data_IF_146460380897
#
_entry.id   IF_146460380897
#
_cell.length_a   1.000
_cell.length_b   1.000
_cell.length_c   1.000
_cell.angle_alpha   90.00
_cell.angle_beta   90.00
_cell.angle_gamma   90.00
#
_symmetry.space_group_name_H-M   'P 1'
#
loop_
_entity.id
_entity.type
_entity.pdbx_description
1 polymer ?
#
# COMPACT_ATOMS: atom_id res chain seq x y z
N UNK A 1 99.07 -64.88 58.94
CA UNK A 1 97.70 -64.86 59.16
C UNK A 1 96.90 -63.59 59.21
N UNK A 2 98.00 -63.18 60.90
CA UNK A 2 97.00 -61.64 61.44
C UNK A 2 97.36 -60.53 60.18
N UNK A 3 98.20 -60.73 59.36
CA UNK A 3 99.10 -59.42 58.82
C UNK A 3 98.81 -59.89 57.30
N UNK A 4 97.85 -60.45 56.94
CA UNK A 4 97.78 -60.85 55.18
C UNK A 4 95.96 -60.33 55.68
N UNK A 5 95.61 -60.49 56.87
CA UNK A 5 94.24 -60.12 57.15
C UNK A 5 93.46 -58.92 57.35
N UNK A 6 94.56 -58.51 57.92
CA UNK A 6 94.81 -56.84 57.90
C UNK A 6 95.12 -56.05 56.42
N UNK A 7 96.39 -56.05 56.08
CA UNK A 7 96.34 -56.02 54.67
C UNK A 7 95.03 -56.10 53.40
N UNK A 8 94.47 -56.99 53.58
CA UNK A 8 92.64 -57.36 52.83
C UNK A 8 92.03 -56.10 53.25
N UNK A 9 91.96 -55.74 54.65
CA UNK A 9 90.76 -54.94 55.31
C UNK A 9 91.42 -53.73 54.64
N UNK A 10 92.52 -53.21 55.18
CA UNK A 10 93.24 -52.35 54.28
C UNK A 10 92.75 -51.70 52.93
N UNK A 11 93.26 -52.42 52.20
CA UNK A 11 93.07 -52.59 50.56
C UNK A 11 91.42 -52.81 50.16
N UNK A 12 90.77 -53.03 51.01
CA UNK A 12 89.44 -53.12 51.04
C UNK A 12 88.63 -52.02 50.90
N UNK A 13 89.13 -50.82 52.25
CA UNK A 13 88.82 -49.54 52.42
C UNK A 13 89.44 -48.52 51.17
N UNK A 14 90.18 -48.85 51.17
CA UNK A 14 91.11 -48.00 49.35
C UNK A 14 90.05 -48.41 48.55
N UNK A 15 89.71 -49.28 48.24
CA UNK A 15 88.79 -49.92 46.95
C UNK A 15 87.39 -49.30 47.27
N UNK A 16 86.90 -49.32 48.58
CA UNK A 16 85.81 -48.78 48.40
C UNK A 16 85.85 -47.09 48.90
N UNK A 17 86.64 -46.48 48.72
CA UNK A 17 87.30 -45.08 48.85
C UNK A 17 87.34 -45.11 47.40
N UNK A 18 87.86 -45.68 46.14
CA UNK A 18 88.10 -45.24 44.99
C UNK A 18 87.15 -45.71 44.53
N UNK A 19 85.87 -46.51 44.32
CA UNK A 19 84.78 -46.52 43.73
C UNK A 19 83.62 -45.61 44.37
N UNK A 20 83.86 -44.88 45.60
CA UNK A 20 82.85 -43.98 45.96
C UNK A 20 83.60 -42.58 44.69
N UNK A 21 84.71 -42.63 44.88
CA UNK A 21 85.08 -41.24 44.02
C UNK A 21 84.86 -41.52 42.59
N UNK A 22 85.20 -42.72 41.62
CA UNK A 22 84.26 -42.70 40.97
C UNK A 22 83.06 -42.42 40.26
N UNK A 23 81.94 -43.35 41.33
CA UNK A 23 80.93 -43.07 41.46
C UNK A 23 80.47 -41.66 41.04
N UNK A 24 81.31 -40.79 42.10
CA UNK A 24 81.21 -38.90 42.29
C UNK A 24 81.24 -38.52 40.52
N UNK A 25 82.75 -39.07 40.58
CA UNK A 25 83.33 -38.39 38.61
C UNK A 25 82.14 -39.05 37.63
N UNK A 26 81.75 -40.56 37.89
CA UNK A 26 80.73 -40.80 36.62
C UNK A 26 79.15 -40.27 37.11
N UNK A 27 79.05 -39.76 38.26
CA UNK A 27 77.26 -39.03 38.46
C UNK A 27 78.23 -38.10 37.67
N UNK A 28 79.19 -36.75 37.79
CA UNK A 28 79.56 -35.65 37.32
C UNK A 28 79.93 -35.71 35.65
N UNK A 29 79.67 -36.57 35.05
CA UNK A 29 79.97 -37.05 33.57
C UNK A 29 78.78 -37.28 32.60
N UNK A 30 78.11 -38.38 33.08
CA UNK A 30 76.81 -38.42 33.38
C UNK A 30 75.79 -37.30 33.46
N UNK A 31 75.85 -36.50 34.37
CA UNK A 31 75.27 -35.10 34.34
C UNK A 31 75.59 -34.35 33.45
N UNK A 32 76.77 -34.12 32.94
CA UNK A 32 77.68 -33.23 31.91
C UNK A 32 76.64 -33.79 30.45
N UNK A 33 76.58 -35.24 29.93
CA UNK A 33 76.27 -35.65 29.16
C UNK A 33 74.76 -35.20 28.99
N UNK A 34 73.61 -35.58 29.86
CA UNK A 34 72.82 -34.85 30.03
C UNK A 34 72.32 -33.92 29.78
N UNK A 35 73.29 -32.48 30.33
CA UNK A 35 73.29 -31.40 29.80
C UNK A 35 73.53 -31.33 28.66
N UNK A 36 74.29 -31.79 27.64
CA UNK A 36 74.89 -31.45 26.25
C UNK A 36 73.81 -32.27 25.18
N UNK A 37 72.99 -33.51 25.68
CA UNK A 37 71.68 -33.85 25.54
C UNK A 37 70.45 -32.93 24.96
N UNK A 38 70.78 -32.48 25.99
CA UNK A 38 69.35 -31.15 25.84
C UNK A 38 69.91 -30.25 25.33
N UNK A 39 70.78 -29.52 25.53
CA UNK A 39 70.89 -28.87 24.70
C UNK A 39 71.05 -29.17 23.86
N UNK A 40 71.80 -30.29 22.68
CA UNK A 40 71.48 -30.55 21.24
C UNK A 40 70.07 -30.67 20.65
N UNK A 41 68.82 -31.31 21.75
CA UNK A 41 67.96 -31.20 21.27
C UNK A 41 66.92 -29.77 21.56
N UNK A 42 67.36 -28.93 22.26
CA UNK A 42 67.01 -27.81 22.14
C UNK A 42 67.16 -26.74 20.72
N UNK A 43 68.67 -27.11 20.46
CA UNK A 43 69.16 -26.86 19.25
C UNK A 43 68.11 -27.34 17.92
N UNK A 44 68.13 -29.30 18.03
CA UNK A 44 67.28 -29.20 17.03
C UNK A 44 65.59 -28.73 17.50
N UNK A 45 65.20 -28.90 18.05
CA UNK A 45 64.17 -28.04 18.03
C UNK A 45 63.73 -26.73 17.38
N UNK A 46 65.11 -25.71 18.09
CA UNK A 46 64.79 -24.41 17.14
C UNK A 46 65.27 -24.13 15.87
N UNK A 47 65.77 -25.45 15.32
CA UNK A 47 66.43 -25.47 14.00
C UNK A 47 64.94 -25.94 13.18
N UNK A 48 64.09 -26.46 13.88
CA UNK A 48 62.81 -27.43 13.21
C UNK A 48 61.69 -26.35 13.53
N UNK A 49 61.85 -25.14 14.55
CA UNK A 49 60.63 -24.13 14.66
C UNK A 49 61.22 -22.89 13.40
N UNK A 50 62.69 -22.98 13.44
CA UNK A 50 62.80 -21.53 12.70
C UNK A 50 62.56 -21.92 10.86
N UNK A 51 62.80 -23.42 10.35
CA UNK A 51 62.17 -23.93 9.20
C UNK A 51 60.62 -23.63 9.22
N UNK A 52 60.05 -24.07 10.10
CA UNK A 52 58.55 -24.03 10.40
C UNK A 52 57.78 -22.61 10.12
N UNK A 53 58.84 -21.34 10.46
CA UNK A 53 58.62 -20.06 10.56
C UNK A 53 58.53 -19.56 9.33
N UNK A 54 59.75 -19.99 8.67
CA UNK A 54 60.21 -20.10 7.38
C UNK A 54 58.76 -19.76 6.17
N UNK A 55 58.80 -21.42 6.32
CA UNK A 55 57.84 -21.90 5.67
C UNK A 55 56.02 -21.19 5.57
N UNK A 56 55.88 -20.86 6.81
CA UNK A 56 54.87 -20.33 7.19
C UNK A 56 54.74 -18.65 7.19
N UNK A 57 55.80 -18.29 6.53
CA UNK A 57 56.17 -16.31 6.38
C UNK A 57 55.76 -16.44 4.83
N UNK A 58 56.43 -17.69 3.72
CA UNK A 58 56.78 -17.97 2.57
C UNK A 58 55.36 -17.87 2.03
N UNK A 59 54.45 -19.14 2.76
CA UNK A 59 53.12 -19.23 2.30
C UNK A 59 51.95 -17.96 2.36
N UNK A 60 52.46 -17.60 3.74
CA UNK A 60 51.29 -15.90 3.96
C UNK A 60 51.50 -15.20 3.10
N UNK A 61 52.92 -15.02 2.46
CA UNK A 61 53.56 -13.99 1.73
C UNK A 61 52.70 -14.24 0.12
N UNK A 62 52.38 -15.76 -0.02
CA UNK A 62 52.21 -16.15 -1.53
C UNK A 62 50.67 -16.26 -1.10
N UNK A 63 49.77 -16.04 -0.24
CA UNK A 63 48.55 -16.06 0.08
C UNK A 63 48.05 -14.32 0.12
N UNK A 64 48.99 -13.34 0.27
CA UNK A 64 48.46 -12.05 0.53
C UNK A 64 48.88 -11.48 -1.33
N UNK A 65 50.17 -11.80 -1.67
CA UNK A 65 50.20 -11.85 -3.01
C UNK A 65 48.92 -12.31 -3.96
N UNK A 66 48.52 -13.70 -3.95
CA UNK A 66 47.31 -14.23 -4.66
C UNK A 66 45.93 -13.19 -4.14
N UNK A 67 45.63 -12.84 -2.57
CA UNK A 67 44.72 -11.69 -2.71
C UNK A 67 44.97 -10.58 -2.69
N UNK A 68 45.80 -9.87 -3.19
CA UNK A 68 45.68 -8.29 -3.77
C UNK A 68 46.01 -8.78 -5.24
N UNK A 69 46.30 -9.78 -6.00
CA UNK A 69 45.87 -9.64 -7.17
C UNK A 69 44.56 -9.91 -7.78
N UNK A 70 44.02 -10.83 -7.00
CA UNK A 70 42.62 -11.19 -7.00
C UNK A 70 41.79 -9.64 -6.72
N UNK A 71 41.84 -8.67 -5.41
CA UNK A 71 41.12 -7.77 -5.28
C UNK A 71 41.52 -6.13 -6.38
N UNK A 72 43.03 -6.65 -7.19
CA UNK A 72 43.11 -5.78 -7.94
C UNK A 72 42.21 -6.37 -9.67
N UNK A 73 41.98 -7.33 -9.63
CA UNK A 73 41.10 -7.68 -10.59
C UNK A 73 39.37 -7.44 -10.33
N UNK A 74 39.21 -7.82 -9.39
CA UNK A 74 37.62 -7.10 -8.87
C UNK A 74 37.58 -5.75 -9.17
N UNK A 75 38.66 -4.88 -8.68
CA UNK A 75 38.68 -3.28 -8.55
C UNK A 75 38.69 -3.12 -10.04
N UNK A 76 39.31 -3.64 -10.71
CA UNK A 76 39.72 -3.07 -12.57
C UNK A 76 38.42 -3.59 -12.96
N UNK A 77 37.66 -4.83 -12.75
CA UNK A 77 36.17 -5.08 -13.41
C UNK A 77 35.21 -4.21 -12.77
N UNK A 78 35.05 -3.83 -11.58
CA UNK A 78 34.06 -2.71 -11.21
C UNK A 78 34.28 -1.38 -11.92
N UNK A 79 35.77 -1.47 -12.12
CA UNK A 79 36.03 0.30 -12.87
C UNK A 79 35.44 -0.16 -14.47
N UNK A 80 35.63 -0.90 -14.85
CA UNK A 80 34.85 -1.00 -16.38
C UNK A 80 33.29 -1.41 -16.26
N UNK A 81 32.56 -1.93 -15.24
CA UNK A 81 31.04 -2.07 -14.85
C UNK A 81 30.33 -0.48 -14.83
N UNK A 82 31.25 0.43 -14.07
CA UNK A 82 30.86 1.69 -13.80
C UNK A 82 31.27 2.48 -15.15
N UNK A 83 32.38 2.09 -15.89
CA UNK A 83 32.11 3.06 -17.09
C UNK A 83 31.27 2.49 -18.33
N UNK A 84 30.42 0.99 -17.98
CA UNK A 84 29.42 0.67 -18.92
C UNK A 84 28.49 1.56 -18.87
N UNK A 85 27.66 1.41 -17.22
CA UNK A 85 26.54 1.95 -16.89
C UNK A 85 26.49 3.22 -17.33
N UNK A 86 27.97 4.30 -16.98
CA UNK A 86 27.79 5.31 -18.01
C UNK A 86 27.38 5.89 -18.55
N UNK A 87 27.93 4.70 -19.79
CA UNK A 87 27.37 4.88 -21.11
C UNK A 87 26.25 4.41 -21.49
N UNK A 88 26.00 3.73 -21.01
CA UNK A 88 24.53 3.23 -20.79
C UNK A 88 23.35 4.57 -21.05
N UNK A 89 23.73 5.02 -19.45
CA UNK A 89 23.11 5.86 -19.39
C UNK A 89 22.45 7.23 -20.18
N UNK A 90 23.90 7.40 -20.74
CA UNK A 90 23.74 8.57 -21.58
C UNK A 90 23.24 7.73 -23.13
N UNK A 91 23.30 7.20 -23.49
CA UNK A 91 22.70 6.34 -24.18
C UNK A 91 21.37 6.33 -23.84
N UNK A 92 20.43 5.93 -22.90
CA UNK A 92 19.25 6.03 -22.60
C UNK A 92 18.52 7.51 -22.88
N UNK A 93 19.23 8.41 -22.54
CA UNK A 93 19.41 9.81 -22.43
C UNK A 93 19.03 10.57 -23.38
N UNK A 94 20.23 10.11 -24.61
CA UNK A 94 20.33 10.02 -25.74
C UNK A 94 18.85 9.43 -26.98
N UNK A 95 18.74 8.25 -26.18
CA UNK A 95 17.19 7.80 -27.32
C UNK A 95 15.80 8.27 -26.68
N UNK A 96 16.01 9.22 -25.29
CA UNK A 96 14.41 9.43 -25.13
C UNK A 96 14.18 10.54 -25.49
N UNK A 97 15.67 11.41 -25.72
CA UNK A 97 15.53 12.69 -25.82
C UNK A 97 15.15 12.85 -27.57
N UNK A 98 15.69 11.12 -28.75
CA UNK A 98 15.66 11.19 -29.77
C UNK A 98 13.60 11.28 -30.53
N UNK A 99 13.17 10.12 -29.22
CA UNK A 99 12.13 9.51 -29.39
C UNK A 99 10.84 10.72 -28.62
N UNK A 100 11.14 11.96 -27.78
CA UNK A 100 10.69 12.84 -27.82
C UNK A 100 10.41 14.18 -28.66
N UNK A 101 11.70 13.96 -29.36
CA UNK A 101 12.10 15.01 -30.85
C UNK A 101 10.90 14.45 -31.48
N UNK A 102 11.20 13.07 -32.45
CA UNK A 102 10.28 12.70 -33.11
C UNK A 102 8.61 12.49 -32.77
N UNK A 103 8.10 11.87 -31.39
CA UNK A 103 6.83 12.38 -31.21
C UNK A 103 6.61 14.00 -31.16
N UNK A 104 7.24 14.75 -30.53
CA UNK A 104 6.83 16.44 -31.14
C UNK A 104 6.94 16.86 -32.38
N UNK A 105 7.82 15.86 -33.15
CA UNK A 105 7.66 16.48 -34.56
C UNK A 105 5.95 15.97 -35.14
N UNK A 106 6.10 14.88 -35.09
CA UNK A 106 4.75 13.99 -35.10
C UNK A 106 3.65 14.43 -34.85
N UNK A 107 3.35 14.68 -33.70
CA UNK A 107 2.30 15.74 -33.63
C UNK A 107 2.02 17.14 -34.11
N UNK A 108 3.01 17.66 -34.34
CA UNK A 108 3.23 18.99 -35.22
C UNK A 108 2.50 18.85 -36.53
N UNK A 109 3.12 17.65 -37.38
CA UNK A 109 2.85 17.59 -38.52
C UNK A 109 0.97 17.25 -38.47
N UNK A 110 0.90 16.23 -37.61
CA UNK A 110 -0.25 16.01 -37.45
C UNK A 110 -1.49 17.32 -36.72
N UNK A 111 -0.99 18.11 -36.14
CA UNK A 111 -2.02 19.71 -35.91
C UNK A 111 -1.86 19.90 -36.81
N UNK A 112 -0.94 20.34 -37.94
CA UNK A 112 -0.85 21.05 -39.34
C UNK A 112 -1.75 20.46 -39.81
N UNK A 113 -1.50 19.04 -40.29
CA UNK A 113 -2.64 18.46 -41.23
C UNK A 113 -3.72 18.76 -40.78
N UNK A 114 -4.60 18.42 -39.45
CA UNK A 114 -5.71 18.78 -39.04
C UNK A 114 -6.27 19.69 -39.27
N UNK A 115 -5.38 21.09 -38.62
CA UNK A 115 -5.86 22.23 -39.18
C UNK A 115 -6.03 22.62 -40.88
N UNK A 116 -5.05 21.89 -41.77
CA UNK A 116 -5.75 22.12 -43.25
C UNK A 116 -6.60 21.53 -43.59
N UNK A 117 -7.23 20.03 -42.82
CA UNK A 117 -8.63 19.52 -43.35
C UNK A 117 -9.57 20.80 -42.80
N UNK A 118 -9.95 21.13 -41.43
CA UNK A 118 -10.90 22.06 -41.06
C UNK A 118 -10.69 23.32 -41.81
N UNK A 119 -10.04 23.93 -42.00
CA UNK A 119 -9.81 24.96 -43.15
C UNK A 119 -10.49 24.40 -44.67
N UNK A 120 -10.25 23.17 -45.28
CA UNK A 120 -10.81 22.94 -45.95
C UNK A 120 -12.36 22.32 -45.67
N UNK A 121 -12.59 22.05 -44.68
CA UNK A 121 -14.30 21.95 -44.22
C UNK A 121 -14.82 23.19 -44.32
N UNK A 122 -14.42 24.19 -43.34
CA UNK A 122 -14.92 25.39 -43.48
C UNK A 122 -15.30 26.41 -45.05
N UNK A 123 -14.14 25.94 -45.67
CA UNK A 123 -14.44 26.55 -47.53
C UNK A 123 -15.50 25.84 -47.79
N UNK A 124 -15.40 24.56 -47.79
CA UNK A 124 -16.84 23.49 -48.42
C UNK A 124 -17.60 24.31 -47.62
N UNK A 125 -18.24 24.11 -46.55
CA UNK A 125 -19.48 24.82 -45.35
C UNK A 125 -20.04 26.54 -46.30
N UNK A 126 -19.00 27.15 -46.30
CA UNK A 126 -19.47 28.27 -46.43
C UNK A 126 -19.55 28.35 -48.41
N UNK A 127 -19.06 27.80 -49.03
CA UNK A 127 -19.47 27.28 -50.33
C UNK A 127 -20.79 26.98 -50.73
N UNK A 128 -21.38 25.79 -49.66
CA UNK A 128 -22.45 25.31 -49.54
C UNK A 128 -23.48 26.42 -49.02
N UNK A 129 -23.13 27.07 -48.08
CA UNK A 129 -24.14 28.01 -47.48
C UNK A 129 -24.02 29.04 -48.66
N UNK A 130 -23.22 29.75 -49.59
CA UNK A 130 -23.08 30.66 -50.74
C UNK A 130 -24.11 30.30 -51.63
N UNK A 131 -24.25 28.61 -52.17
CA UNK A 131 -24.98 28.05 -53.32
C UNK A 131 -26.51 28.13 -52.55
N UNK A 132 -26.62 27.99 -50.70
CA UNK A 132 -27.83 27.66 -50.69
C UNK A 132 -28.83 28.99 -50.56
N UNK A 133 -28.23 30.07 -50.10
CA UNK A 133 -28.52 31.40 -50.53
C UNK A 133 -28.93 32.23 -51.54
N UNK A 134 -28.03 31.37 -52.46
CA UNK A 134 -28.17 31.97 -54.04
C UNK A 134 -30.06 31.02 -54.09
N UNK A 135 -29.68 29.75 -53.97
CA UNK A 135 -30.88 29.01 -54.45
C UNK A 135 -32.41 29.75 -53.86
N UNK A 136 -32.19 30.14 -52.39
CA UNK A 136 -33.38 30.47 -51.86
C UNK A 136 -33.88 31.97 -52.63
N UNK A 137 -33.12 32.55 -52.53
CA UNK A 137 -33.09 34.49 -53.48
C UNK A 137 -33.94 33.79 -54.74
N UNK A 138 -33.47 33.21 -55.71
CA UNK A 138 -34.35 32.56 -56.79
C UNK A 138 -35.65 31.61 -56.75
N UNK A 139 -35.71 31.23 -55.13
CA UNK A 139 -37.30 30.92 -55.22
C UNK A 139 -38.58 32.34 -54.10
N UNK A 140 -37.71 32.76 -53.58
CA UNK A 140 -38.24 33.92 -52.99
C UNK A 140 -39.04 34.68 -54.28
N UNK A 141 -38.57 34.82 -56.03
CA UNK A 141 -39.01 35.25 -56.92
C UNK A 141 -40.16 34.91 -57.85
N UNK A 142 -40.17 33.40 -57.07
CA UNK A 142 -41.38 32.82 -57.70
C UNK A 142 -42.61 33.07 -56.46
N UNK A 143 -43.88 33.31 -57.87
CA UNK A 143 -44.86 33.79 -57.15
C UNK A 143 -45.64 33.19 -55.92
N UNK A 144 -45.99 33.25 -54.96
CA UNK A 144 -46.48 33.31 -53.88
C UNK A 144 -48.08 31.76 -55.12
N UNK A 145 -47.74 30.84 -54.57
CA UNK A 145 -48.62 29.24 -54.56
C UNK A 145 -49.94 29.71 -53.81
N UNK A 146 -51.11 29.79 -54.52
CA UNK A 146 -52.17 29.66 -54.14
C UNK A 146 -52.62 28.39 -53.50
N UNK A 147 -52.41 28.32 -52.34
CA UNK A 147 -52.52 27.21 -51.29
C UNK A 147 -53.97 26.94 -51.16
N UNK A 148 -54.75 27.54 -51.91
CA UNK A 148 -55.95 26.86 -52.22
C UNK A 148 -56.70 26.05 -53.32
N UNK A 149 -55.93 26.42 -54.40
CA UNK A 149 -55.86 25.16 -55.41
C UNK A 149 -55.68 24.04 -55.00
N UNK A 150 -56.45 22.97 -55.65
CA UNK A 150 -56.11 21.24 -55.25
C UNK A 150 -55.12 21.19 -56.45
N UNK A 151 -53.97 20.56 -56.23
CA UNK A 151 -52.69 19.74 -57.14
C UNK A 151 -53.09 19.42 -58.13
N UNK A 152 -54.49 19.09 -58.78
CA UNK A 152 -55.00 19.53 -60.21
C UNK A 152 -54.15 17.29 -60.93
N UNK A 153 -54.03 16.61 -60.04
CA UNK A 153 -53.59 14.72 -60.28
C UNK A 153 -55.03 14.03 -60.63
N UNK A 154 -56.07 15.15 -60.79
CA UNK A 154 -57.75 14.56 -61.25
C UNK A 154 -58.19 13.38 -60.26
N UNK A 155 -57.90 12.96 -58.73
CA UNK A 155 -58.32 12.55 -57.93
C UNK A 155 -59.66 12.80 -57.55
N UNK A 156 -60.98 11.65 -57.08
CA UNK A 156 -61.74 12.42 -56.34
C UNK A 156 -61.76 13.42 -54.67
N UNK A 157 -60.93 12.54 -54.01
CA UNK A 157 -60.18 12.82 -52.86
C UNK A 157 -59.39 14.28 -52.78
N UNK A 158 -58.99 14.66 -54.34
CA UNK A 158 -57.68 15.62 -53.42
C UNK A 158 -58.33 17.02 -52.70
N UNK A 159 -57.39 17.22 -52.10
CA UNK A 159 -57.39 18.49 -51.00
C UNK A 159 -56.57 19.61 -51.05
N UNK A 160 -57.11 20.98 -51.33
CA UNK A 160 -56.27 21.87 -51.09
C UNK A 160 -55.26 21.62 -49.75
N UNK A 161 -54.15 22.29 -49.94
CA UNK A 161 -53.27 22.66 -48.72
C UNK A 161 -54.25 23.20 -47.39
N UNK A 162 -54.43 24.14 -47.54
CA UNK A 162 -55.62 24.99 -46.92
C UNK A 162 -56.07 24.21 -46.28
N UNK A 163 -57.32 22.89 -46.57
CA UNK A 163 -57.91 21.98 -45.79
C UNK A 163 -57.41 21.19 -45.33
N UNK A 164 -56.22 20.81 -46.03
CA UNK A 164 -55.37 19.58 -45.36
C UNK A 164 -55.04 20.00 -43.81
N UNK A 165 -54.50 21.47 -43.94
CA UNK A 165 -54.15 22.06 -42.71
C UNK A 165 -55.14 22.27 -41.77
N UNK A 166 -56.01 22.48 -42.04
CA UNK A 166 -57.33 22.66 -41.12
C UNK A 166 -57.99 21.42 -40.58
N UNK A 167 -58.26 20.26 -41.34
CA UNK A 167 -58.17 18.95 -40.29
C UNK A 167 -56.94 18.48 -39.49
N UNK A 168 -56.04 18.79 -40.30
CA UNK A 168 -54.56 18.75 -39.08
C UNK A 168 -54.58 19.16 -37.76
N UNK A 169 -55.54 20.57 -37.93
CA UNK A 169 -55.60 21.27 -36.61
C UNK A 169 -56.73 20.53 -35.69
N UNK A 170 -57.48 20.66 -36.61
CA UNK A 170 -59.01 19.61 -35.72
C UNK A 170 -58.46 18.39 -35.05
N UNK A 171 -57.65 17.28 -35.76
CA UNK A 171 -56.56 15.97 -35.48
C UNK A 171 -56.27 16.47 -34.11
N UNK A 172 -55.27 17.66 -34.15
CA UNK A 172 -54.19 18.45 -33.31
C UNK A 172 -55.34 17.75 -32.01
N UNK A 173 -56.36 19.25 -32.28
CA UNK A 173 -56.93 19.56 -30.69
C UNK A 173 -57.78 18.41 -30.23
N UNK A 174 -58.42 17.27 -30.84
CA UNK A 174 -58.86 16.44 -30.70
C UNK A 174 -57.91 15.37 -30.05
N UNK A 175 -56.99 15.18 -30.44
CA UNK A 175 -55.31 14.23 -29.73
C UNK A 175 -55.24 14.87 -28.41
N UNK A 176 -54.56 15.96 -28.43
CA UNK A 176 -54.77 17.54 -26.93
C UNK A 176 -55.83 16.83 -25.77
N UNK A 177 -56.91 16.85 -26.34
CA UNK A 177 -57.97 16.72 -25.83
C UNK A 177 -57.99 15.60 -24.72
N UNK A 178 -57.90 14.41 -25.44
CA UNK A 178 -57.49 12.91 -25.09
C UNK A 178 -56.37 12.75 -24.49
N UNK A 179 -55.30 13.46 -24.79
CA UNK A 179 -54.28 13.22 -23.69
C UNK A 179 -54.39 13.75 -22.42
N UNK A 180 -55.08 15.40 -22.11
CA UNK A 180 -55.76 15.94 -21.12
C UNK A 180 -56.21 15.22 -20.20
N UNK A 181 -57.87 14.84 -20.87
CA UNK A 181 -58.95 13.46 -20.41
C UNK A 181 -57.91 12.44 -19.19
N UNK A 182 -57.10 11.89 -19.97
CA UNK A 182 -56.19 10.93 -19.43
C UNK A 182 -55.49 11.42 -18.21
N UNK A 183 -54.80 12.59 -18.46
CA UNK A 183 -54.12 13.00 -17.10
C UNK A 183 -55.04 13.44 -16.10
N UNK A 184 -56.43 14.03 -16.41
CA UNK A 184 -57.14 14.48 -15.49
C UNK A 184 -57.80 13.27 -14.57
N UNK A 185 -57.41 11.74 -15.18
CA UNK A 185 -58.30 10.84 -15.01
C UNK A 185 -56.95 10.36 -14.06
N UNK A 186 -55.54 10.58 -14.36
CA UNK A 186 -54.17 10.08 -13.72
C UNK A 186 -54.37 10.74 -12.38
N UNK A 187 -55.32 11.99 -12.00
CA UNK A 187 -54.74 13.05 -10.99
C UNK A 187 -55.73 12.31 -9.93
N UNK A 188 -57.19 12.49 -10.54
CA UNK A 188 -58.33 11.95 -10.01
C UNK A 188 -57.59 10.84 -8.98
N UNK A 189 -57.21 9.67 -9.75
CA UNK A 189 -56.41 8.72 -8.78
C UNK A 189 -55.66 8.77 -7.99
N UNK A 190 -54.26 9.79 -8.40
CA UNK A 190 -53.66 9.99 -7.73
C UNK A 190 -54.27 10.30 -6.57
N UNK A 191 -55.10 11.56 -6.01
CA UNK A 191 -55.51 12.43 -5.44
C UNK A 191 -56.73 11.41 -4.40
N UNK A 192 -57.59 10.52 -4.82
CA UNK A 192 -57.94 9.57 -4.13
C UNK A 192 -57.27 8.57 -2.96
N UNK A 193 -56.05 7.82 -4.12
CA UNK A 193 -55.09 7.11 -3.40
C UNK A 193 -54.28 8.15 -2.38
N UNK A 194 -53.87 9.33 -2.51
CA UNK A 194 -53.45 9.96 -1.63
C UNK A 194 -54.75 10.18 -0.28
N UNK A 195 -55.72 10.60 -0.55
CA UNK A 195 -56.74 10.53 0.63
C UNK A 195 -56.73 9.36 1.36
N UNK A 196 -56.43 8.37 0.61
CA UNK A 196 -56.38 6.75 1.53
C UNK A 196 -55.45 6.82 1.94
N UNK A 197 -54.10 7.12 1.70
CA UNK A 197 -53.02 7.26 2.65
C UNK A 197 -52.99 8.46 3.98
N UNK A 198 -53.67 9.06 3.14
CA UNK A 198 -53.91 10.58 4.43
C UNK A 198 -54.84 9.91 5.63
N UNK A 199 -55.83 9.28 5.43
CA UNK A 199 -56.56 8.50 5.83
C UNK A 199 -55.97 7.40 6.93
N UNK A 200 -55.10 6.71 6.44
CA UNK A 200 -54.64 5.31 6.68
C UNK A 200 -53.94 5.68 7.97
N UNK A 201 -52.74 6.61 7.54
CA UNK A 201 -51.86 7.21 8.45
C UNK A 201 -52.39 8.19 9.20
N UNK A 202 -53.59 9.01 9.49
CA UNK A 202 -54.27 9.10 10.81
C UNK A 202 -54.55 8.36 11.61
N UNK A 203 -55.02 7.30 11.16
CA UNK A 203 -55.22 5.95 11.86
C UNK A 203 -54.30 5.25 12.69
N UNK A 204 -53.20 5.27 11.68
CA UNK A 204 -51.85 4.79 12.38
C UNK A 204 -51.20 5.70 13.35
N UNK A 205 -51.46 6.96 13.17
CA UNK A 205 -51.19 8.18 14.43
C UNK A 205 -51.81 7.90 15.46
N UNK A 206 -53.21 7.91 15.30
CA UNK A 206 -54.34 7.57 16.23
C UNK A 206 -54.06 6.52 17.29
N UNK A 207 -53.59 5.52 16.39
CA UNK A 207 -53.69 4.48 17.33
C UNK A 207 -52.04 4.19 17.92
N UNK A 208 -50.96 5.07 17.52
CA UNK A 208 -49.32 5.67 18.36
C UNK A 208 -49.98 6.25 19.38
N UNK A 209 -50.73 7.16 19.44
CA UNK A 209 -51.32 7.93 20.25
C UNK A 209 -51.66 7.10 21.52
N UNK A 210 -52.70 6.14 21.11
CA UNK A 210 -53.84 5.54 22.29
C UNK A 210 -52.27 4.73 22.54
N UNK A 211 -51.35 3.92 21.89
CA UNK A 211 -49.81 3.02 22.91
C UNK A 211 -49.36 3.91 23.42
N UNK A 212 -48.89 5.19 23.61
CA UNK A 212 -47.92 5.53 24.53
C UNK A 212 -49.10 6.01 25.14
N UNK A 213 -50.47 6.82 25.50
CA UNK A 213 -50.52 7.46 26.05
C UNK A 213 -51.39 5.64 27.64
N UNK A 214 -51.69 4.38 26.81
CA UNK A 214 -51.84 3.43 27.50
C UNK A 214 -50.32 3.08 28.03
N UNK A 215 -49.19 3.08 27.65
CA UNK A 215 -47.82 2.97 28.06
C UNK A 215 -47.38 3.84 29.42
N UNK A 216 -47.62 5.33 28.87
CA UNK A 216 -47.48 6.56 29.97
C UNK A 216 -48.26 6.14 31.59
N UNK A 217 -49.91 5.29 31.24
CA UNK A 217 -50.26 4.71 32.30
C UNK A 217 -50.27 3.89 33.02
N UNK A 218 -49.70 2.98 32.21
CA UNK A 218 -48.91 1.64 32.86
C UNK A 218 -47.85 2.03 33.61
N UNK A 219 -46.80 3.08 33.05
CA UNK A 219 -45.34 3.72 33.61
C UNK A 219 -45.63 4.24 35.05
N UNK A 220 -47.12 5.23 35.08
CA UNK A 220 -47.51 5.64 36.34
C UNK A 220 -47.97 4.62 37.59
N UNK A 221 -48.49 3.85 37.04
CA UNK A 221 -49.27 2.91 37.73
C UNK A 221 -47.99 2.20 38.15
N UNK A 222 -46.58 1.72 37.73
CA UNK A 222 -46.03 1.38 37.90
C UNK A 222 -45.07 1.81 39.12
N UNK A 223 -45.06 3.32 39.01
CA UNK A 223 -43.91 4.09 39.79
C UNK A 223 -44.75 4.82 40.89
N UNK A 224 -45.88 4.62 41.05
CA UNK A 224 -47.19 5.19 42.47
C UNK A 224 -47.07 4.41 43.83
N UNK A 225 -46.44 3.01 43.03
CA UNK A 225 -46.23 1.63 44.44
C UNK A 225 -44.97 1.66 44.83
N UNK A 226 -44.85 2.09 46.06
CA UNK A 226 -43.65 2.02 47.30
C UNK A 226 -42.38 3.03 47.55
N UNK A 227 -42.71 3.86 48.06
CA UNK A 227 -41.87 3.84 49.05
C UNK A 227 -42.70 4.72 50.53
N UNK A 228 -43.09 3.56 50.81
CA UNK A 228 -43.77 3.85 52.34
C UNK A 228 -42.77 3.26 53.38
N UNK A 229 -42.50 4.16 53.43
CA UNK A 229 -40.73 4.62 54.43
C UNK A 229 -41.37 3.16 55.90
N UNK A 230 -41.11 2.16 55.74
CA UNK A 230 -40.76 1.16 56.87
C UNK A 230 -40.66 1.73 58.05
N UNK A 231 -41.71 1.42 59.12
CA UNK A 231 -41.90 2.00 60.38
C UNK A 231 -40.07 1.79 61.60
N UNK A 232 -39.65 0.62 61.14
CA UNK A 232 -38.70 0.12 60.97
C UNK A 232 -37.07 0.94 60.77
N UNK A 233 -37.95 1.47 59.71
CA UNK A 233 -36.67 3.21 59.40
C UNK A 233 -37.14 4.21 60.49
N UNK A 234 -38.23 4.38 60.74
CA UNK A 234 -38.13 6.05 61.65
C UNK A 234 -37.76 5.24 63.06
N UNK A 235 -37.70 3.91 63.11
CA UNK A 235 -37.29 3.91 64.72
C UNK A 235 -36.01 3.88 64.52
N UNK A 236 -35.21 3.47 63.75
CA UNK A 236 -33.76 3.45 63.16
C UNK A 236 -33.40 5.01 63.20
N UNK A 237 -33.83 5.87 62.50
CA UNK A 237 -33.81 7.12 62.28
C UNK A 237 -33.67 7.93 63.82
N UNK A 238 -34.74 7.47 64.89
CA UNK A 238 -34.48 8.38 66.19
C UNK A 238 -33.60 7.69 66.97
N UNK A 239 -33.31 6.02 66.87
CA UNK A 239 -32.25 5.31 67.26
C UNK A 239 -30.75 6.19 67.34
N UNK A 240 -30.52 6.42 66.01
CA UNK A 240 -29.17 7.30 65.37
C UNK A 240 -29.41 8.62 66.53
N UNK A 241 -30.23 9.33 66.31
CA UNK A 241 -30.88 11.08 66.52
C UNK A 241 -30.07 11.21 68.62
N UNK A 242 -30.65 9.68 69.20
CA UNK A 242 -30.30 9.70 70.19
C UNK A 242 -29.17 9.33 70.81
N UNK A 243 -28.24 8.37 70.20
CA UNK A 243 -26.99 7.95 69.69
C UNK A 243 -26.54 9.39 69.53
N UNK A 244 -26.48 10.59 68.92
CA UNK A 244 -25.71 11.16 68.70
C UNK A 244 -26.14 12.10 69.54
N UNK A 245 -26.97 12.52 70.60
CA UNK A 245 -27.23 12.99 71.34
C UNK A 245 -26.17 12.90 72.95
N UNK A 246 -26.21 11.48 72.96
CA UNK A 246 -25.32 10.96 74.29
C UNK A 246 -23.85 11.36 73.68
N UNK A 247 -23.75 11.07 72.26
CA UNK A 247 -22.38 11.15 72.05
C UNK A 247 -22.02 12.87 72.74
N UNK A 248 -22.55 13.83 72.25
CA UNK A 248 -22.20 14.93 72.94
C UNK A 248 -22.17 15.56 74.12
N UNK A 249 -23.17 14.48 75.24
CA UNK A 249 -23.24 14.97 76.32
C UNK A 249 -21.74 13.91 76.66
N UNK A 250 -20.84 13.37 76.21
CA UNK A 250 -18.99 12.30 76.36
C UNK A 250 -18.20 13.59 75.91
N UNK A 251 -18.41 14.75 75.10
CA UNK A 251 -17.67 15.36 74.94
C UNK A 251 -17.98 17.28 75.45
#
# INVERSE_FOLDING_TARGET
>A
MFEEDWQKEENRLEENILDAKLSREMAVINHAKEIQRKHALADELREEYQKLLDEASVRNAEERAFIEDRIQQIIEANKKIAQIRERLELEKHKIAGEIRDHRNKLFAEKAEHDANEMNAKKKLIASIRAFQRRALEERQFKQPEDLTTSAGHGLLDEMSIAELQERLSILREEFKRAEEERREKIHQLKNEREDLLNKTSQKINAFQLQVKEKRSSSAHRTTEKTVRKSERAKMLESRLAEARAQRSQLC
#
